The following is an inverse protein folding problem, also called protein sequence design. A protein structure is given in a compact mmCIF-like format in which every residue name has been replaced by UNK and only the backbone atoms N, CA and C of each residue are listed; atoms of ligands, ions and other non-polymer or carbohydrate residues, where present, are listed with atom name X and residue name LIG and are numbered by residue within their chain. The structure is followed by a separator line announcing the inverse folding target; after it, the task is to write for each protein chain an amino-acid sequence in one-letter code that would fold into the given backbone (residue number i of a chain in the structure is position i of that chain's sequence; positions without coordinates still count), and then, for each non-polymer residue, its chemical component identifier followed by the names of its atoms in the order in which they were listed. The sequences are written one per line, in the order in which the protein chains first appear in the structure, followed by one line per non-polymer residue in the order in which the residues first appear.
data_IF_126698804818
#
_entry.id   IF_126698804818
#
_cell.length_a   1.000
_cell.length_b   1.000
_cell.length_c   1.000
_cell.angle_alpha   90.00
_cell.angle_beta   90.00
_cell.angle_gamma   90.00
#
_symmetry.space_group_name_H-M   'P 1'
#
loop_
_entity.id
_entity.type
_entity.pdbx_description
1 polymer ?
#
# COMPACT_ATOMS: atom_id res chain seq x y z
N UNK A 1 -10.84 -2.77 -6.87
CA UNK A 1 -9.70 -3.84 -6.42
C UNK A 1 -8.72 -4.34 -7.48
N UNK A 2 -9.15 -4.93 -8.06
CA UNK A 2 -8.17 -6.27 -9.07
C UNK A 2 -6.55 -5.80 -9.45
N UNK A 3 -7.39 -4.81 -10.15
CA UNK A 3 -6.19 -3.68 -10.85
C UNK A 3 -5.22 -3.55 -9.92
N UNK A 4 -5.41 -2.36 -9.02
CA UNK A 4 -4.23 -2.23 -7.63
C UNK A 4 -3.66 -3.48 -7.02
N UNK A 5 -4.51 -4.67 -6.78
CA UNK A 5 -3.33 -5.80 -6.67
C UNK A 5 -2.73 -6.54 -7.94
N UNK A 6 -3.28 -6.42 -9.15
CA UNK A 6 -1.89 -6.84 -9.96
C UNK A 6 -0.65 -5.38 -10.05
N UNK A 7 -1.16 -4.69 -10.10
CA UNK A 7 -0.08 -3.44 -9.87
C UNK A 7 0.80 -3.53 -8.82
N UNK A 8 0.47 -3.83 -7.76
CA UNK A 8 1.32 -4.08 -6.23
C UNK A 8 2.08 -5.35 -6.74
N UNK A 9 1.77 -5.87 -7.15
CA UNK A 9 2.08 -7.65 -7.09
C UNK A 9 3.44 -7.52 -8.35
N UNK A 10 3.03 -7.25 -9.95
CA UNK A 10 3.93 -7.06 -10.64
C UNK A 10 4.86 -5.62 -10.70
N UNK A 11 4.92 -4.60 -9.81
CA UNK A 11 5.85 -3.49 -9.81
C UNK A 11 7.09 -4.20 -8.60
N UNK A 12 7.04 -5.17 -7.83
CA UNK A 12 7.64 -5.44 -6.50
C UNK A 12 9.15 -6.00 -7.77
N UNK A 13 10.17 -6.27 -6.88
CA UNK A 13 10.42 -4.72 -6.09
C UNK A 13 10.62 -3.47 -6.42
N UNK A 14 10.82 -3.38 -7.83
CA UNK A 14 11.05 -2.45 -8.62
C UNK A 14 9.72 -2.39 -9.53
N UNK A 15 9.76 -0.57 -10.01
CA UNK A 15 9.98 0.15 -9.16
C UNK A 15 9.03 0.71 -7.48
N UNK A 16 7.92 -0.23 -7.58
CA UNK A 16 6.97 -0.85 -6.37
C UNK A 16 5.99 0.33 -6.44
N UNK A 17 4.72 -0.19 -6.35
CA UNK A 17 3.64 0.55 -6.24
C UNK A 17 3.34 1.73 -5.11
N UNK A 18 3.00 2.82 -5.35
CA UNK A 18 2.65 3.79 -4.23
C UNK A 18 1.11 4.48 -4.07
N UNK A 19 1.09 4.51 -3.00
CA UNK A 19 -0.46 5.10 -2.47
C UNK A 19 -0.05 6.72 -1.93
N UNK A 20 -0.57 7.95 -2.36
CA UNK A 20 -1.36 9.41 -1.57
C UNK A 20 -1.72 8.79 -0.32
N UNK A 21 -1.35 9.52 0.84
CA UNK A 21 -1.54 9.43 2.00
C UNK A 21 -1.64 11.04 2.28
N UNK A 22 -2.31 11.32 3.46
CA UNK A 22 -2.53 12.83 3.97
C UNK A 22 -0.88 13.25 4.56
N UNK A 23 -0.14 12.44 4.80
CA UNK A 23 0.91 12.28 5.46
C UNK A 23 2.75 12.31 4.01
N UNK A 24 1.70 12.25 2.77
CA UNK A 24 2.85 12.11 2.16
C UNK A 24 2.70 10.96 0.74
N UNK A 25 3.06 10.06 0.66
CA UNK A 25 3.43 9.04 -0.33
C UNK A 25 4.31 7.91 0.60
N UNK A 26 3.57 6.32 0.72
CA UNK A 26 3.38 5.56 0.85
C UNK A 26 4.12 4.56 0.04
N UNK A 27 5.12 3.27 -0.41
CA UNK A 27 5.13 2.23 -0.83
C UNK A 27 4.65 0.77 -0.16
N UNK A 28 3.35 0.44 -1.04
CA UNK A 28 2.46 -0.52 -0.87
C UNK A 28 3.47 -1.68 -1.39
N UNK A 29 3.57 -2.96 0.11
CA UNK A 29 4.20 -4.17 -0.31
C UNK A 29 3.71 -5.30 -0.63
N UNK A 30 2.55 -5.04 0.37
CA UNK A 30 1.61 -6.52 0.11
C UNK A 30 -0.15 -5.89 0.53
N UNK A 31 -0.90 -6.28 0.13
CA UNK A 31 -2.17 -6.60 0.11
C UNK A 31 -3.28 -7.30 -0.61
N UNK A 32 -4.37 -7.16 -0.53
CA UNK A 32 -5.57 -8.06 -0.58
C UNK A 32 -7.35 -7.57 -1.13
N UNK A 33 -7.62 -8.22 -2.18
CA UNK A 33 -9.04 -7.33 -2.33
C UNK A 33 -9.70 -7.81 -1.50
N UNK A 34 -10.89 -7.17 -0.78
CA UNK A 34 -11.83 -7.47 -0.34
C UNK A 34 -13.16 -6.73 -0.98
N UNK A 35 -13.68 -7.49 -1.35
CA UNK A 35 -15.16 -7.18 -2.23
C UNK A 35 -14.94 -6.13 -3.05
N UNK A 36 -15.16 -5.12 -3.49
CA UNK A 36 -14.39 -4.10 -4.55
C UNK A 36 -13.46 -3.54 -4.43
N UNK A 37 -12.55 -3.11 -2.81
CA UNK A 37 -11.83 -2.77 -2.33
C UNK A 37 -10.47 -3.35 -2.35
N UNK A 38 -9.28 -2.87 -2.83
CA UNK A 38 -7.99 -3.25 -2.29
C UNK A 38 -7.55 -2.51 -1.06
N UNK A 39 -6.97 -3.61 0.38
CA UNK A 39 -6.94 -3.33 1.40
C UNK A 39 -5.04 -3.51 1.96
N UNK A 40 -4.89 -2.57 1.88
CA UNK A 40 -3.15 -2.98 1.98
C UNK A 40 -3.21 -3.36 3.10
N UNK A 41 -1.97 -4.52 3.32
CA UNK A 41 -1.47 -4.98 4.39
C UNK A 41 0.20 -4.65 5.11
N UNK A 42 1.00 -4.26 3.91
CA UNK A 42 2.25 -4.10 4.71
C UNK A 42 2.41 -2.75 3.79
N UNK A 43 2.84 -1.72 4.33
CA UNK A 43 3.43 -0.61 3.74
C UNK A 43 5.07 0.13 4.18
N UNK A 44 5.70 0.98 3.25
CA UNK A 44 6.54 1.56 3.57
C UNK A 44 6.87 3.01 3.56
N UNK A 45 6.97 3.86 4.47
CA UNK A 45 6.84 4.73 4.45
C UNK A 45 8.33 5.60 4.09
N UNK A 46 8.27 7.01 3.79
CA UNK A 46 9.93 7.52 3.58
C UNK A 46 10.73 7.42 4.81
N UNK A 47 11.99 6.59 3.84
CA UNK A 47 12.86 6.80 5.27
C UNK A 47 12.63 5.48 6.89
N UNK A 48 11.89 4.78 6.53
CA UNK A 48 11.02 3.66 7.55
C UNK A 48 11.18 2.31 6.99
N UNK A 49 11.16 1.61 8.00
CA UNK A 49 10.96 0.16 7.74
C UNK A 49 9.41 -0.15 7.22
N UNK A 50 9.49 -1.16 6.41
CA UNK A 50 7.96 -2.23 6.26
C UNK A 50 7.18 -2.17 7.67
N UNK A 51 6.08 -1.32 7.88
CA UNK A 51 5.15 -2.01 8.59
C UNK A 51 4.04 -2.17 8.37
N UNK A 52 2.94 -3.05 8.99
CA UNK A 52 1.55 -3.02 8.82
C UNK A 52 0.68 -1.54 8.75
N UNK A 53 -0.25 -1.86 7.68
CA UNK A 53 -0.74 -0.59 6.88
C UNK A 53 -1.91 -0.26 8.05
N UNK A 54 -2.53 -0.49 8.73
CA UNK A 54 -2.70 -0.17 10.42
C UNK A 54 -2.56 1.02 10.51
N UNK A 55 -1.08 0.60 10.93
CA UNK A 55 -0.37 1.42 11.52
C UNK A 55 0.20 2.28 11.32
N UNK A 56 0.17 2.85 9.71
CA UNK A 56 1.00 4.01 9.42
C UNK A 56 -0.05 4.62 8.64
N UNK A 57 -1.41 4.21 8.39
CA UNK A 57 -2.03 4.18 7.19
C UNK A 57 -3.53 5.39 8.23
N UNK A 58 -3.64 6.29 8.28
CA UNK A 58 -4.80 6.34 8.76
C UNK A 58 -6.10 6.32 9.10
N UNK A 59 -7.42 6.46 9.44
CA UNK A 59 -8.90 6.20 8.84
C UNK A 59 -9.08 6.73 7.82
N UNK A 60 -8.75 7.84 7.24
CA UNK A 60 -8.93 8.46 5.56
C UNK A 60 -7.94 8.06 4.65
N UNK A 61 -6.87 7.25 4.78
CA UNK A 61 -6.08 6.92 4.15
C UNK A 61 -6.01 5.09 3.43
N UNK A 62 -6.77 4.39 4.38
CA UNK A 62 -7.52 2.54 4.37
C UNK A 62 -8.03 2.62 3.21
#
# INVERSE_FOLDING_TARGET
AQEMDRRVRALQPWPGATLPTARGRVKVLSGHVEGDRYVPDVVQAPGKKPAPAKQVLGRRDA
#
